data_IF_960244098378
#
_entry.id   IF_960244098378
#
_cell.length_a   1.000
_cell.length_b   1.000
_cell.length_c   1.000
_cell.angle_alpha   90.00
_cell.angle_beta   90.00
_cell.angle_gamma   90.00
#
_symmetry.space_group_name_H-M   'P 1'
#
loop_
_entity.id
_entity.type
_entity.pdbx_description
1 polymer ?
#
# COMPACT_ATOMS: atom_id res chain seq x y z
N UNK A 1 -10.89 -0.92 -17.82
CA UNK A 1 -9.37 -1.50 -16.87
C UNK A 1 -8.69 -1.74 -18.22
N UNK A 2 -7.51 -1.40 -17.99
CA UNK A 2 -6.60 -1.23 -18.80
C UNK A 2 -5.60 -2.67 -18.59
N UNK A 3 -5.03 -3.57 -19.39
CA UNK A 3 -4.67 -4.66 -18.85
C UNK A 3 -3.85 -5.21 -17.42
N UNK A 4 -3.02 -4.36 -17.42
CA UNK A 4 -2.22 -4.14 -15.89
C UNK A 4 -3.78 -3.68 -14.69
N UNK A 5 -4.54 -2.96 -15.13
CA UNK A 5 -5.11 -3.03 -13.94
C UNK A 5 -6.11 -3.95 -13.78
N UNK A 6 -6.37 -4.79 -14.78
CA UNK A 6 -7.46 -6.40 -14.70
C UNK A 6 -6.45 -7.20 -13.91
N UNK A 7 -5.19 -7.08 -14.36
CA UNK A 7 -4.00 -8.52 -13.05
C UNK A 7 -3.75 -7.97 -11.90
N UNK A 8 -3.77 -6.17 -11.32
CA UNK A 8 -3.51 -5.75 -10.30
C UNK A 8 -4.95 -6.59 -9.86
N UNK A 9 -6.04 -6.16 -10.12
CA UNK A 9 -7.73 -6.38 -9.86
C UNK A 9 -7.55 -7.85 -9.08
N UNK A 10 -7.46 -8.78 -10.50
CA UNK A 10 -7.24 -10.12 -9.80
C UNK A 10 -6.46 -10.78 -8.55
N UNK A 11 -5.23 -9.91 -8.60
CA UNK A 11 -4.19 -10.41 -7.70
C UNK A 11 -5.21 -9.87 -6.12
N UNK A 12 -5.67 -8.65 -6.34
CA UNK A 12 -6.17 -8.11 -4.87
C UNK A 12 -7.28 -8.85 -4.40
N UNK A 13 -8.33 -9.53 -5.59
CA UNK A 13 -9.18 -10.58 -5.26
C UNK A 13 -8.61 -11.75 -4.72
N UNK A 14 -7.38 -12.04 -5.40
CA UNK A 14 -6.55 -13.62 -4.92
C UNK A 14 -6.48 -13.15 -2.70
N UNK A 15 -6.06 -11.74 -2.57
CA UNK A 15 -5.42 -11.32 -1.43
C UNK A 15 -6.65 -11.61 -0.51
N UNK A 16 -7.88 -10.73 -1.15
CA UNK A 16 -8.84 -10.63 -0.21
C UNK A 16 -9.57 -11.98 0.45
N UNK A 17 -9.45 -12.58 -1.22
CA UNK A 17 -10.13 -14.39 -0.29
C UNK A 17 -9.27 -15.55 0.53
N UNK A 18 -7.87 -14.85 0.27
CA UNK A 18 -7.02 -15.45 1.08
C UNK A 18 -7.41 -15.10 2.56
N UNK A 19 -7.47 -13.87 2.53
CA UNK A 19 -7.15 -12.81 4.51
C UNK A 19 -9.23 -12.94 4.59
N UNK A 20 -9.86 -14.05 3.93
CA UNK A 20 -10.92 -13.82 3.69
C UNK A 20 -11.96 -14.18 5.88
N UNK A 21 -11.64 -14.24 6.18
CA UNK A 21 -11.57 -14.58 7.89
C UNK A 21 -10.99 -13.48 8.54
N UNK A 22 -10.67 -12.59 7.89
CA UNK A 22 -9.99 -11.53 8.68
C UNK A 22 -11.11 -10.02 9.27
N UNK A 23 -10.73 -9.19 9.67
CA UNK A 23 -12.14 -8.20 9.47
C UNK A 23 -11.03 -7.19 8.70
N UNK A 24 -11.57 -6.15 8.10
CA UNK A 24 -11.55 -5.75 6.80
C UNK A 24 -10.13 -4.65 7.27
N UNK A 25 -9.96 -3.71 8.27
CA UNK A 25 -8.79 -3.32 8.95
C UNK A 25 -7.55 -4.22 8.86
N UNK A 26 -7.57 -5.73 9.64
CA UNK A 26 -6.85 -6.64 9.25
C UNK A 26 -6.46 -6.91 8.25
N UNK A 27 -6.99 -7.21 7.34
CA UNK A 27 -7.03 -7.57 5.64
C UNK A 27 -5.68 -6.80 5.19
N UNK A 28 -6.03 -5.17 5.50
CA UNK A 28 -5.54 -4.37 4.86
C UNK A 28 -4.28 -4.10 5.82
N UNK A 29 -3.97 -4.41 7.20
CA UNK A 29 -2.98 -4.04 8.06
C UNK A 29 -1.64 -5.31 6.98
N UNK A 30 -2.39 -6.91 7.14
CA UNK A 30 -1.61 -7.84 7.07
C UNK A 30 -0.91 -7.72 5.36
N UNK A 31 -1.57 -7.30 4.84
CA UNK A 31 -1.07 -6.69 3.33
C UNK A 31 -0.10 -5.40 2.96
N UNK A 32 -0.01 -4.70 4.29
CA UNK A 32 0.85 -3.46 4.11
C UNK A 32 2.09 -4.21 4.47
N UNK A 33 2.14 -5.19 5.93
CA UNK A 33 2.85 -5.79 6.88
C UNK A 33 3.96 -6.46 5.67
N UNK A 34 3.03 -7.42 5.28
CA UNK A 34 3.73 -8.23 3.29
C UNK A 34 4.59 -7.29 2.48
N UNK A 35 3.88 -6.17 2.16
CA UNK A 35 4.52 -4.95 0.79
C UNK A 35 5.47 -4.69 1.59
N UNK A 36 5.63 -4.16 3.61
CA UNK A 36 6.71 -3.62 3.93
C UNK A 36 7.97 -4.24 3.94
N UNK A 37 8.10 -6.18 4.04
CA UNK A 37 9.03 -6.84 3.57
C UNK A 37 9.46 -6.29 2.66
N UNK A 38 9.15 -6.28 1.60
CA UNK A 38 9.36 -6.67 0.15
C UNK A 38 9.96 -5.00 -0.45
N UNK A 39 9.44 -3.94 0.31
CA UNK A 39 10.21 -2.63 -0.12
C UNK A 39 11.12 -2.42 0.72
N UNK A 40 11.07 -2.83 2.06
CA UNK A 40 12.39 -2.63 2.81
C UNK A 40 13.69 -3.52 2.02
N UNK A 41 13.51 -4.56 1.66
CA UNK A 41 14.59 -5.23 -0.05
C UNK A 41 14.98 -4.26 -1.03
N UNK A 42 13.52 -4.17 -1.28
CA UNK A 42 13.85 -2.91 -3.12
C UNK A 42 14.36 -1.81 -2.12
N UNK A 43 14.24 -1.11 -1.05
CA UNK A 43 14.80 0.20 -1.03
C UNK A 43 16.15 0.16 -0.47
N UNK A 44 16.34 -0.92 0.37
CA UNK A 44 18.01 -1.27 0.02
C UNK A 44 18.66 -1.57 -1.16
N UNK A 45 18.30 -1.82 -1.77
CA UNK A 45 18.75 -2.25 -2.98
C UNK A 45 18.72 -0.88 -3.52
N UNK A 46 17.99 -0.03 -3.65
CA UNK A 46 18.17 1.37 -4.30
C UNK A 46 18.66 2.35 -4.05
N UNK A 47 19.37 1.99 -2.69
CA UNK A 47 19.94 2.54 -2.10
C UNK A 47 21.64 2.37 -2.22
N UNK A 48 21.91 1.09 -2.57
CA UNK A 48 23.23 0.42 -2.89
C UNK A 48 24.21 1.18 -4.10
N UNK A 49 24.90 2.04 -3.90
CA UNK A 49 25.49 2.96 -4.86
C UNK A 49 26.41 1.98 -5.50
N UNK A 50 26.28 2.05 -6.83
CA UNK A 50 27.42 1.18 -8.16
C UNK A 50 28.70 0.77 -7.29
N UNK A 51 29.34 2.19 -6.56
CA UNK A 51 30.64 2.18 -6.01
C UNK A 51 30.79 1.63 -5.24
N UNK A 52 30.06 1.09 -4.62
CA UNK A 52 30.39 0.31 -2.78
C UNK A 52 30.57 -1.11 -2.89
N UNK A 53 30.98 -1.88 -3.81
CA UNK A 53 31.07 -3.30 -4.56
C UNK A 53 31.27 -4.16 -3.66
N UNK A 54 32.04 -4.24 -2.65
CA UNK A 54 32.54 -4.82 -1.01
C UNK A 54 31.45 -4.85 -0.40
N UNK A 55 30.32 -3.90 -0.02
CA UNK A 55 29.24 -3.74 0.56
C UNK A 55 28.42 -4.61 0.23
N UNK A 56 27.96 -4.66 -1.12
CA UNK A 56 27.07 -5.08 -2.10
C UNK A 56 27.09 -6.68 -2.08
N UNK A 57 28.31 -6.51 -2.57
CA UNK A 57 28.55 -8.08 -2.05
C UNK A 57 28.65 -9.04 -0.76
N UNK A 58 28.75 -8.10 0.77
CA UNK A 58 28.88 -8.85 1.72
C UNK A 58 27.56 -8.92 2.06
N UNK A 59 26.36 -8.18 1.64
CA UNK A 59 25.01 -7.89 1.71
C UNK A 59 24.69 -9.44 1.21
N UNK A 60 24.18 -9.14 -0.17
CA UNK A 60 24.43 -10.04 -1.39
C UNK A 60 24.48 -11.67 -0.28
N UNK A 61 25.66 -11.64 0.06
CA UNK A 61 26.07 -13.16 1.14
C UNK A 61 25.26 -13.45 2.22
N UNK A 62 25.06 -12.80 2.90
CA UNK A 62 24.29 -12.30 4.09
C UNK A 62 22.66 -12.70 3.93
N UNK A 63 21.89 -12.76 2.55
CA UNK A 63 20.59 -12.69 2.73
C UNK A 63 20.39 -13.82 1.74
N UNK A 64 21.99 -14.98 1.70
CA UNK A 64 21.34 -16.16 0.84
C UNK A 64 20.87 -15.68 -0.88
N UNK A 65 20.80 -14.64 -0.72
CA UNK A 65 20.38 -14.32 -1.83
C UNK A 65 21.83 -14.52 -3.72
N UNK A 66 21.74 -15.59 -4.22
CA UNK A 66 23.00 -15.66 -5.43
C UNK A 66 22.69 -14.85 -6.34
N UNK A 67 24.45 -13.52 -5.84
CA UNK A 67 24.97 -12.59 -6.28
C UNK A 67 23.74 -12.13 -7.65
N UNK A 68 22.45 -11.56 -7.07
CA UNK A 68 22.20 -10.88 -8.51
C UNK A 68 22.88 -9.73 -8.77
N UNK A 69 23.05 -9.99 -10.19
CA UNK A 69 23.63 -8.31 -11.15
C UNK A 69 23.08 -6.98 -10.81
N UNK A 70 23.78 -6.93 -9.84
CA UNK A 70 23.57 -5.41 -10.11
C UNK A 70 23.28 -4.54 -10.76
N UNK A 71 22.20 -3.68 -11.01
CA UNK A 71 22.04 -2.82 -12.32
C UNK A 71 22.88 -1.72 -11.91
N UNK A 72 23.56 -1.02 -12.48
CA UNK A 72 23.84 0.58 -11.81
C UNK A 72 22.40 1.37 -12.19
N UNK A 73 21.20 0.74 -13.05
CA UNK A 73 19.92 1.51 -13.79
C UNK A 73 19.27 2.36 -12.46
N UNK A 74 18.80 1.76 -11.90
CA UNK A 74 17.82 2.79 -10.90
C UNK A 74 17.66 3.63 -10.50
N UNK A 75 18.86 4.64 -10.56
CA UNK A 75 19.20 6.39 -10.67
C UNK A 75 18.79 6.75 -11.88
N UNK A 76 18.70 5.73 -13.32
CA UNK A 76 17.90 6.46 -14.62
C UNK A 76 16.30 6.86 -14.20
N UNK A 77 15.77 5.88 -13.19
CA UNK A 77 14.47 5.76 -12.76
C UNK A 77 14.12 7.21 -11.59
N UNK A 78 14.68 7.52 -11.35
CA UNK A 78 14.67 9.09 -10.09
C UNK A 78 13.21 9.29 -10.16
N UNK A 79 12.34 10.00 -11.40
CA UNK A 79 10.86 10.27 -11.19
C UNK A 79 10.02 9.30 -10.79
N UNK A 80 10.06 7.70 -11.05
CA UNK A 80 9.22 6.74 -10.71
C UNK A 80 9.79 6.61 -9.36
N UNK A 81 10.47 6.38 -8.63
CA UNK A 81 11.03 6.19 -7.35
C UNK A 81 10.55 7.64 -6.48
N UNK A 82 10.12 8.64 -7.26
CA UNK A 82 9.50 9.59 -6.41
C UNK A 82 7.95 9.34 -6.56
N UNK A 83 7.40 9.15 -7.53
CA UNK A 83 5.80 8.52 -7.58
C UNK A 83 5.21 7.63 -7.50
N UNK A 84 6.21 6.54 -7.09
CA UNK A 84 6.33 5.35 -5.87
C UNK A 84 6.37 5.56 -4.36
N UNK A 85 7.20 6.44 -3.86
CA UNK A 85 7.14 6.87 -2.82
C UNK A 85 5.83 8.10 -2.30
N UNK A 86 5.22 8.58 -3.04
CA UNK A 86 4.22 9.36 -3.03
C UNK A 86 3.53 8.47 -2.84
N UNK A 87 2.77 7.41 -3.67
CA UNK A 87 2.07 6.74 -3.68
C UNK A 87 2.14 5.70 -2.23
N UNK A 88 3.14 5.33 -1.69
CA UNK A 88 3.31 4.83 -0.37
C UNK A 88 3.11 5.65 0.58
N UNK A 89 3.44 6.89 0.56
CA UNK A 89 2.59 7.78 1.65
C UNK A 89 1.71 7.83 1.71
N UNK A 90 0.44 8.15 0.37
CA UNK A 90 -0.90 7.94 0.31
C UNK A 90 -1.64 6.49 0.72
N UNK A 91 -0.65 5.55 0.77
CA UNK A 91 -1.03 4.09 1.54
C UNK A 91 -1.37 4.37 2.85
N UNK A 92 -0.06 4.87 3.23
CA UNK A 92 0.10 4.85 4.63
C UNK A 92 -0.71 5.91 5.28
N UNK A 93 -1.43 7.46 4.36
CA UNK A 93 -2.32 7.66 5.33
C UNK A 93 -3.20 7.63 5.23
N UNK A 94 -3.96 6.40 3.81
CA UNK A 94 -4.90 6.19 3.90
C UNK A 94 -5.29 4.58 5.19
N UNK A 95 -4.31 4.12 5.38
CA UNK A 95 -4.14 3.04 6.62
C UNK A 95 -4.13 3.61 7.59
N UNK A 96 -3.55 5.23 8.01
CA UNK A 96 -4.05 5.36 9.43
C UNK A 96 -5.49 6.11 9.76
N UNK A 97 -5.90 6.56 8.76
CA UNK A 97 -7.71 7.17 8.34
C UNK A 97 -8.32 5.59 8.90
N UNK A 98 -8.12 4.35 8.20
CA UNK A 98 -8.64 3.50 8.64
C UNK A 98 -8.73 2.97 10.06
N UNK A 99 -7.20 2.97 10.86
CA UNK A 99 -7.35 2.39 11.91
C UNK A 99 -7.95 3.21 12.86
N UNK A 100 -8.07 4.62 12.47
CA UNK A 100 -8.66 5.74 13.10
C UNK A 100 -10.26 5.20 13.56
N UNK A 101 -10.58 5.13 12.17
CA UNK A 101 -12.17 4.94 12.33
C UNK A 101 -12.75 3.67 12.88
N UNK A 102 -12.34 2.47 12.60
CA UNK A 102 -11.63 1.27 13.85
C UNK A 102 -11.54 1.55 15.09
N UNK A 103 -10.92 2.38 15.65
CA UNK A 103 -10.27 2.59 17.14
C UNK A 103 -12.14 3.25 17.56
N UNK A 104 -12.57 4.59 16.31
CA UNK A 104 -14.17 4.94 17.22
C UNK A 104 -15.18 4.04 17.14
N UNK A 105 -15.02 2.86 16.28
CA UNK A 105 -16.06 2.04 15.95
C UNK A 105 -16.49 1.08 17.57
N UNK A 106 -15.09 0.39 17.81
CA UNK A 106 -14.56 -0.36 18.96
C UNK A 106 -15.01 0.48 20.33
N UNK A 107 -14.63 1.77 20.20
CA UNK A 107 -14.72 2.96 21.60
C UNK A 107 -16.30 2.97 21.73
N UNK A 108 -16.91 3.07 20.57
CA UNK A 108 -18.27 3.32 20.63
C UNK A 108 -19.01 2.20 20.87
N UNK A 109 -18.85 1.16 20.73
CA UNK A 109 -19.62 -0.15 20.86
C UNK A 109 -19.12 -0.87 22.20
N UNK A 110 -18.43 -0.25 22.43
CA UNK A 110 -18.01 -0.33 24.15
C UNK A 110 -19.04 0.63 25.34
N UNK A 111 -19.16 1.66 24.76
CA UNK A 111 -19.80 2.95 25.20
C UNK A 111 -21.14 2.62 25.51
N UNK A 112 -21.81 2.10 23.97
CA UNK A 112 -23.31 2.36 24.18
C UNK A 112 -23.50 1.26 23.05
N UNK A 113 -25.16 0.46 23.17
CA UNK A 113 -25.44 -0.04 21.79
C UNK A 113 -26.11 0.55 20.69
N UNK A 114 -26.12 1.54 20.48
CA UNK A 114 -26.26 2.57 19.49
C UNK A 114 -25.17 3.15 18.83
N UNK A 115 -24.86 2.48 17.43
CA UNK A 115 -23.89 3.04 16.69
C UNK A 115 -24.80 4.67 15.63
N UNK A 116 -23.80 5.63 15.68
CA UNK A 116 -24.55 6.34 15.17
C UNK A 116 -24.49 6.73 13.68
N UNK A 117 -25.18 7.22 13.03
CA UNK A 117 -25.34 6.96 11.54
C UNK A 117 -24.38 7.34 10.94
N UNK A 118 -23.69 8.32 11.04
CA UNK A 118 -22.25 8.73 10.36
C UNK A 118 -21.25 7.66 10.48
N UNK A 119 -21.32 7.14 11.07
CA UNK A 119 -20.40 6.02 11.81
C UNK A 119 -20.96 4.43 11.01
N UNK A 120 -21.96 4.49 11.12
CA UNK A 120 -22.82 2.98 10.11
C UNK A 120 -21.89 3.39 8.90
N UNK A 121 -22.04 4.69 7.97
CA UNK A 121 -21.90 4.76 6.85
C UNK A 121 -20.84 4.45 6.46
N UNK A 122 -19.99 5.87 7.72
CA UNK A 122 -18.30 5.46 7.09
C UNK A 122 -17.85 3.93 6.96
N UNK A 123 -18.45 2.64 8.09
CA UNK A 123 -18.01 1.21 7.93
C UNK A 123 -18.68 0.41 6.80
N UNK A 124 -19.89 0.95 6.33
CA UNK A 124 -20.25 0.69 5.03
C UNK A 124 -19.30 0.49 3.71
N UNK A 125 -18.70 1.92 4.03
CA UNK A 125 -18.09 1.85 2.84
C UNK A 125 -16.18 1.52 3.27
N UNK A 126 -15.87 0.56 4.07
CA UNK A 126 -14.53 0.46 4.72
C UNK A 126 -13.99 -0.85 3.63
N UNK A 127 -15.24 -1.57 3.18
CA UNK A 127 -14.31 -2.77 2.48
C UNK A 127 -14.36 -2.37 1.06
N UNK A 128 -14.60 -1.10 0.24
CA UNK A 128 -14.02 -0.25 -0.80
C UNK A 128 -12.67 0.16 -0.74
N UNK A 129 -12.62 0.93 0.59
CA UNK A 129 -11.64 2.05 0.89
C UNK A 129 -10.22 0.34 0.90
N UNK A 130 -10.75 -0.38 1.62
CA UNK A 130 -9.65 -1.54 1.97
C UNK A 130 -9.02 -2.02 0.05
N UNK A 131 -9.88 -2.23 -0.17
CA UNK A 131 -9.89 -2.91 -1.81
C UNK A 131 -8.84 -2.18 -2.54
N UNK A 132 -8.75 -0.68 -2.29
CA UNK A 132 -8.11 0.57 -3.01
C UNK A 132 -7.32 0.53 -2.35
N UNK A 133 -7.04 0.24 -0.93
CA UNK A 133 -5.32 0.25 -0.53
C UNK A 133 -4.88 -1.25 -1.14
N UNK A 134 -5.43 -2.03 -1.11
CA UNK A 134 -4.73 -3.36 -1.19
C UNK A 134 -4.13 -3.20 -2.97
N UNK A 135 -5.35 -2.91 -4.05
CA UNK A 135 -5.07 -3.05 -5.05
C UNK A 135 -3.69 -1.59 -5.30
N UNK A 136 -3.34 -0.73 -4.83
CA UNK A 136 -2.62 0.31 -5.18
C UNK A 136 -1.08 -0.36 -4.23
N UNK A 137 -0.92 -0.93 -3.31
CA UNK A 137 0.19 -2.16 -2.88
C UNK A 137 0.76 -2.81 -4.21
N UNK A 138 -0.52 -3.71 -4.37
CA UNK A 138 -0.22 -4.60 -5.96
C UNK A 138 0.60 -3.67 -7.00
N UNK A 139 -0.17 -2.69 -7.21
CA UNK A 139 0.52 -1.81 -8.22
C UNK A 139 1.60 -1.25 -7.44
N UNK A 140 2.14 -0.64 -6.86
CA UNK A 140 3.30 -0.80 -6.36
C UNK A 140 4.60 -1.90 -6.07
N UNK A 141 3.89 -2.86 -5.82
CA UNK A 141 5.15 -3.76 -5.96
C UNK A 141 4.93 -4.25 -7.59
N UNK A 142 4.36 -4.12 -8.41
CA UNK A 142 4.56 -4.43 -9.90
C UNK A 142 5.44 -3.24 -10.41
N UNK A 143 5.04 -2.47 -9.95
CA UNK A 143 6.42 -1.13 -10.09
C UNK A 143 7.68 -1.26 -9.34
N UNK A 144 7.85 -1.91 -8.55
CA UNK A 144 9.30 -2.47 -7.81
C UNK A 144 9.60 -3.36 -8.60
N UNK A 145 9.00 -4.01 -8.62
CA UNK A 145 9.44 -5.64 -9.99
C UNK A 145 10.00 -5.09 -11.52
N UNK A 146 9.26 -4.26 -12.24
CA UNK A 146 9.17 -3.67 -12.88
C UNK A 146 10.80 -2.38 -13.41
N UNK A 147 11.05 -1.83 -11.89
CA UNK A 147 11.99 -0.78 -12.25
C UNK A 147 14.01 -1.93 -11.71
N UNK A 148 13.53 -2.62 -11.04
CA UNK A 148 14.20 -4.08 -11.06
C UNK A 148 14.94 -4.95 -12.35
N UNK A 149 14.19 -4.80 -12.97
CA UNK A 149 14.29 -5.78 -13.93
C UNK A 149 14.74 -4.89 -15.02
N UNK A 150 14.50 -3.34 -15.32
CA UNK A 150 15.29 -2.85 -16.06
C UNK A 150 13.88 -3.04 -17.30
N UNK A 151 13.09 -3.15 -17.45
CA UNK A 151 11.94 -3.02 -18.43
C UNK A 151 10.87 -2.08 -18.30
N UNK A 152 11.22 -0.99 -19.28
CA UNK A 152 10.67 -0.06 -20.06
C UNK A 152 9.06 -0.24 -20.13
N UNK A 153 8.75 -1.57 -20.29
CA UNK A 153 7.28 -1.46 -19.61
C UNK A 153 6.68 -1.23 -18.82
N UNK A 154 6.77 0.07 -17.65
CA UNK A 154 6.75 0.12 -16.49
C UNK A 154 4.82 0.47 -16.03
N UNK A 155 4.64 -0.21 -15.52
CA UNK A 155 2.86 -0.02 -15.53
C UNK A 155 2.77 1.68 -14.90
N UNK A 156 1.71 2.57 -15.56
CA UNK A 156 1.30 3.70 -15.05
C UNK A 156 0.17 3.75 -13.51
N UNK A 157 1.79 4.48 -12.77
CA UNK A 157 0.87 4.92 -11.50
C UNK A 157 -0.21 5.89 -11.45
N UNK A 158 0.15 6.85 -12.10
CA UNK A 158 -0.60 7.88 -12.15
C UNK A 158 -2.22 7.62 -12.00
N UNK A 159 -2.64 7.01 -12.50
CA UNK A 159 -4.04 6.51 -12.15
C UNK A 159 -4.53 5.97 -10.91
N UNK A 160 -3.54 4.98 -10.04
CA UNK A 160 -3.76 4.70 -8.89
C UNK A 160 -3.92 5.78 -8.14
N UNK A 161 -2.57 6.67 -7.84
CA UNK A 161 -2.53 7.46 -7.31
C UNK A 161 -3.96 8.71 -7.05
N UNK A 162 -4.38 9.03 -8.20
CA UNK A 162 -5.35 9.78 -8.16
C UNK A 162 -6.97 8.85 -7.73
N UNK A 163 -6.93 8.24 -8.00
CA UNK A 163 -8.24 7.01 -7.07
C UNK A 163 -7.52 7.17 -5.94
N UNK A 164 -6.33 6.71 -5.20
CA UNK A 164 -6.14 6.67 -3.81
C UNK A 164 -6.31 8.12 -3.15
N UNK A 165 -6.17 9.34 -3.60
CA UNK A 165 -6.40 10.79 -3.37
C UNK A 165 -7.74 11.13 -2.91
N UNK A 166 -8.65 10.52 -4.07
CA UNK A 166 -10.21 11.06 -4.13
C UNK A 166 -10.58 9.91 -2.84
N UNK A 167 -10.31 8.78 -3.06
CA UNK A 167 -10.46 7.21 -1.51
C UNK A 167 -10.00 8.22 -0.36
N UNK A 168 -8.89 8.89 -0.31
CA UNK A 168 -8.50 9.23 0.72
C UNK A 168 -9.15 10.72 1.52
N UNK A 169 -9.31 11.53 0.66
CA UNK A 169 -10.04 12.36 0.53
C UNK A 169 -11.53 11.99 1.29
N UNK A 170 -12.00 11.24 0.78
CA UNK A 170 -13.33 11.08 1.29
C UNK A 170 -13.33 10.20 2.80
N UNK A 171 -12.61 9.22 2.73
CA UNK A 171 -12.39 8.73 4.15
C UNK A 171 -11.73 9.83 5.11
N UNK A 172 -11.14 10.84 4.69
CA UNK A 172 -10.76 11.63 6.00
C UNK A 172 -12.27 13.02 6.05
N UNK A 173 -12.60 12.55 4.86
CA UNK A 173 -13.97 13.12 5.43
C UNK A 173 -15.19 12.69 6.44
N UNK A 174 -15.24 11.68 6.07
CA UNK A 174 -16.08 10.72 7.10
C UNK A 174 -15.62 10.21 8.24
N UNK A 175 -14.33 10.36 8.25
CA UNK A 175 -13.37 10.00 9.71
C UNK A 175 -13.51 11.55 10.72
N UNK A 176 -13.64 12.68 9.83
CA UNK A 176 -13.71 13.75 10.83
C UNK A 176 -15.12 14.20 11.22
N UNK A 177 -16.19 13.46 10.38
CA UNK A 177 -17.39 13.65 10.46
C UNK A 177 -18.09 12.92 11.95
N UNK A 178 -17.60 11.31 11.99
CA UNK A 178 -17.88 10.50 12.80
C UNK A 178 -16.86 11.49 14.34
N UNK A 179 -15.63 11.63 13.99
CA UNK A 179 -15.22 12.26 15.45
C UNK A 179 -15.90 13.42 15.72
N UNK A 180 -16.64 14.23 15.12
CA UNK A 180 -17.18 15.78 15.17
C UNK A 180 -18.25 15.27 16.17
N UNK A 181 -19.00 14.25 15.57
CA UNK A 181 -20.59 14.35 16.01
C UNK A 181 -20.46 12.85 17.49
N UNK A 182 -19.20 12.49 17.62
CA UNK A 182 -19.11 11.22 18.73
C UNK A 182 -18.11 11.56 19.81
N UNK A 183 -17.73 12.86 19.97
CA UNK A 183 -16.79 13.39 20.77
C UNK A 183 -17.49 13.91 21.73
#
# INVERSE_FOLDING_TARGET
MTPGEEIAHKITMSILNKLSGYSWDAKAVLTLAAFALDFGDFWLLAQLHPTDHQLAKSVGILKQVPAISWQPGLQKHRKALIELNKLIQAILEMMECILDLEKLSTLRAYKTKFVPAPLSIAMEHLPVDVYWVILAIVACTTKMCGLTRDKDQVQEIAPFAHKLNIVLYLLKMQNKICKQQIG
#
